data_IF_335864689490
#
_entry.id   IF_335864689490
#
_cell.length_a   1.000
_cell.length_b   1.000
_cell.length_c   1.000
_cell.angle_alpha   90.00
_cell.angle_beta   90.00
_cell.angle_gamma   90.00
#
_symmetry.space_group_name_H-M   'P 1'
#
loop_
_entity.id
_entity.type
_entity.pdbx_description
1 polymer ?
#
# COMPACT_ATOMS: atom_id res chain seq x y z
N UNK A 1 -18.85 10.21 6.23
CA UNK A 1 -19.79 9.56 6.04
C UNK A 1 -20.70 8.98 7.82
N UNK A 2 -21.72 8.59 8.20
CA UNK A 2 -22.42 8.75 8.96
C UNK A 2 -21.89 8.33 10.58
N UNK A 3 -20.95 8.74 11.01
CA UNK A 3 -20.29 8.53 12.46
C UNK A 3 -20.05 6.59 11.96
N UNK A 4 -20.05 5.84 11.12
CA UNK A 4 -19.74 4.79 11.22
C UNK A 4 -18.01 4.50 11.33
N UNK A 5 -17.63 3.57 11.40
CA UNK A 5 -16.27 2.61 11.70
C UNK A 5 -15.67 3.41 10.31
N UNK A 6 -14.23 3.21 10.17
CA UNK A 6 -13.84 3.18 8.69
C UNK A 6 -13.66 1.98 8.14
N UNK A 7 -13.89 0.90 9.01
CA UNK A 7 -14.42 -0.81 8.50
C UNK A 7 -15.48 -1.23 7.91
N UNK A 8 -16.49 -0.32 8.12
CA UNK A 8 -18.04 -0.74 8.05
C UNK A 8 -18.12 -0.45 6.62
N UNK A 9 -17.26 0.26 5.57
CA UNK A 9 -17.15 1.05 4.14
C UNK A 9 -16.76 -0.27 3.19
N UNK A 10 -17.61 -0.01 2.15
CA UNK A 10 -17.60 -1.20 0.85
C UNK A 10 -16.38 -0.68 0.01
N UNK A 11 -15.39 -1.03 -0.38
CA UNK A 11 -14.65 -0.43 -2.06
C UNK A 11 -14.47 -1.46 -2.87
N UNK A 12 -15.32 -1.24 -3.83
CA UNK A 12 -15.72 -1.83 -5.27
C UNK A 12 -14.01 -0.65 -6.26
N UNK A 13 -13.83 -1.97 -7.09
CA UNK A 13 -13.02 -1.45 -8.06
C UNK A 13 -13.56 -2.19 -9.72
N UNK A 14 -13.99 -1.66 -9.91
CA UNK A 14 -15.07 -1.60 -10.96
C UNK A 14 -16.14 -2.92 -11.10
N UNK A 15 -17.08 -2.37 -9.74
CA UNK A 15 -17.95 -3.07 -9.19
C UNK A 15 -17.37 -4.56 -7.81
N UNK A 16 -15.97 -4.69 -8.16
CA UNK A 16 -15.59 -5.92 -7.43
C UNK A 16 -15.17 -5.38 -6.26
N UNK A 17 -15.08 -6.39 -5.06
CA UNK A 17 -15.10 -5.71 -3.67
C UNK A 17 -13.40 -5.71 -3.55
N UNK A 18 -12.26 -4.87 -3.04
CA UNK A 18 -11.34 -4.73 -2.94
C UNK A 18 -11.07 -4.80 -1.56
N UNK A 19 -11.81 -5.61 -1.14
CA UNK A 19 -12.04 -5.54 0.71
C UNK A 19 -10.91 -6.15 1.25
N UNK A 20 -9.59 -6.15 1.58
CA UNK A 20 -8.76 -6.82 2.99
C UNK A 20 -10.13 -7.49 3.81
N UNK A 21 -9.92 -9.05 4.14
CA UNK A 21 -11.26 -9.71 4.70
C UNK A 21 -10.89 -9.98 5.80
N UNK A 22 -9.78 -10.49 6.08
CA UNK A 22 -8.38 -10.43 7.50
C UNK A 22 -8.67 -9.13 7.92
N UNK A 23 -8.60 -7.90 8.04
CA UNK A 23 -9.06 -6.74 8.53
C UNK A 23 -9.90 -6.06 8.45
N UNK A 24 -10.97 -6.16 7.80
CA UNK A 24 -11.90 -5.52 7.48
C UNK A 24 -11.94 -3.91 7.03
N UNK A 25 -10.77 -3.98 6.06
CA UNK A 25 -9.99 -2.40 5.25
C UNK A 25 -10.15 -2.42 3.73
N UNK A 26 -10.33 -0.99 3.10
CA UNK A 26 -9.57 -1.66 1.56
C UNK A 26 -8.50 -1.85 1.59
N UNK A 27 -8.37 -2.56 0.55
CA UNK A 27 -6.81 -3.10 -0.22
C UNK A 27 -6.19 -1.49 -0.57
N UNK A 28 -5.63 -1.03 0.16
CA UNK A 28 -4.89 0.38 0.32
C UNK A 28 -3.52 0.37 -0.62
N UNK A 29 -3.60 -0.95 -1.45
CA UNK A 29 -2.07 -1.43 -2.01
C UNK A 29 -2.28 -1.06 -3.75
N UNK A 30 -3.54 -0.54 -4.62
CA UNK A 30 -3.66 -0.40 -5.69
C UNK A 30 -3.15 1.13 -5.63
N UNK A 31 -2.26 1.50 -6.39
CA UNK A 31 -2.11 2.79 -7.16
C UNK A 31 -2.88 3.05 -8.40
N UNK A 32 -3.63 3.92 -8.65
CA UNK A 32 -4.50 3.88 -9.73
C UNK A 32 -4.44 5.29 -10.23
N UNK A 33 -3.49 6.09 -9.77
CA UNK A 33 -3.58 7.63 -9.65
C UNK A 33 -3.86 8.38 -10.76
N UNK A 34 -3.34 8.14 -12.16
CA UNK A 34 -4.05 8.15 -13.64
C UNK A 34 -4.82 6.91 -14.43
N UNK A 35 -5.77 6.13 -13.73
CA UNK A 35 -5.88 4.78 -14.00
C UNK A 35 -7.71 4.65 -13.85
N UNK A 36 -7.87 5.81 -12.78
CA UNK A 36 -9.07 6.12 -12.65
C UNK A 36 -9.97 7.23 -13.15
N UNK A 37 -11.18 6.60 -14.02
CA UNK A 37 -12.05 7.81 -14.76
C UNK A 37 -12.81 7.89 -13.67
N UNK A 38 -13.47 7.44 -12.86
CA UNK A 38 -14.93 8.20 -11.83
C UNK A 38 -14.44 7.70 -10.41
N UNK A 39 -14.19 7.91 -9.29
CA UNK A 39 -14.82 7.77 -7.90
C UNK A 39 -16.36 8.46 -7.35
N UNK A 40 -17.18 7.55 -6.97
CA UNK A 40 -18.17 7.80 -6.73
C UNK A 40 -18.25 6.97 -4.98
N UNK A 41 -19.05 8.39 -4.15
CA UNK A 41 -19.27 7.88 -2.70
C UNK A 41 -20.20 7.89 -2.41
N UNK A 42 -21.20 6.67 -1.94
CA UNK A 42 -22.78 6.33 -1.46
C UNK A 42 -22.53 6.27 -0.33
N UNK A 43 -23.54 7.12 0.46
CA UNK A 43 -22.99 7.21 2.10
C UNK A 43 -24.68 6.75 2.55
N UNK A 44 -25.66 6.21 1.70
CA UNK A 44 -26.72 6.00 2.45
C UNK A 44 -26.84 4.40 2.03
N UNK A 45 -27.96 3.68 2.79
CA UNK A 45 -27.99 2.43 2.41
C UNK A 45 -27.69 1.83 1.24
N UNK A 46 -27.03 1.30 0.93
CA UNK A 46 -26.54 -0.11 -0.32
C UNK A 46 -27.69 -0.96 -1.02
N UNK A 47 -28.22 -0.58 -2.18
CA UNK A 47 -29.13 -1.33 -2.67
C UNK A 47 -28.78 -2.78 -2.53
N UNK A 48 -29.63 -3.86 -2.43
CA UNK A 48 -29.32 -5.05 -1.95
C UNK A 48 -28.23 -5.97 -3.33
N UNK A 49 -28.01 -5.36 -4.19
CA UNK A 49 -26.80 -5.57 -5.19
C UNK A 49 -25.46 -5.75 -4.67
N UNK A 50 -25.43 -4.93 -3.62
CA UNK A 50 -23.81 -5.01 -2.61
C UNK A 50 -24.18 -5.65 -1.49
N UNK A 51 -24.43 -6.51 -0.81
CA UNK A 51 -23.75 -7.07 0.40
C UNK A 51 -22.65 -6.78 0.91
N UNK A 52 -22.87 -6.81 2.32
CA UNK A 52 -21.49 -6.75 3.62
C UNK A 52 -21.37 -5.71 3.60
N UNK A 53 -21.86 -4.16 3.52
CA UNK A 53 -21.93 -2.72 3.97
C UNK A 53 -22.61 -2.40 4.97
N UNK A 54 -22.52 -2.04 6.25
CA UNK A 54 -23.47 -1.38 7.14
C UNK A 54 -22.96 0.47 6.76
N UNK A 55 -22.05 0.51 6.46
CA UNK A 55 -21.45 1.78 6.08
C UNK A 55 -21.96 2.36 4.49
N UNK A 56 -20.30 3.14 4.44
CA UNK A 56 -21.15 3.58 3.17
C UNK A 56 -20.07 3.52 2.00
N UNK A 57 -20.38 3.13 0.78
CA UNK A 57 -19.93 2.87 -0.79
C UNK A 57 -18.88 3.93 -1.48
N UNK A 58 -17.73 3.07 -1.60
CA UNK A 58 -16.99 3.57 -3.27
C UNK A 58 -16.57 2.91 -3.86
N UNK A 59 -16.82 3.41 -5.10
CA UNK A 59 -17.04 2.45 -6.10
C UNK A 59 -15.52 3.46 -6.79
N UNK A 60 -14.94 2.59 -7.52
CA UNK A 60 -13.69 2.94 -8.22
C UNK A 60 -14.38 2.77 -9.69
N UNK A 61 -14.36 3.64 -10.92
CA UNK A 61 -14.31 3.22 -12.26
C UNK A 61 -12.96 3.14 -12.86
N UNK A 62 -12.68 2.32 -13.93
CA UNK A 62 -11.22 2.36 -14.76
C UNK A 62 -11.43 2.94 -15.78
N UNK A 63 -10.69 3.88 -16.65
CA UNK A 63 -10.72 4.04 -17.84
C UNK A 63 -10.88 3.05 -18.58
N UNK A 64 -11.26 3.40 -19.84
CA UNK A 64 -11.36 2.18 -21.02
C UNK A 64 -10.27 2.66 -22.30
N UNK A 65 -10.83 1.99 -22.95
CA UNK A 65 -9.41 2.44 -24.72
C UNK A 65 -10.69 3.42 -25.53
N UNK A 66 -10.44 4.00 -26.01
CA UNK A 66 -11.20 4.88 -27.27
C UNK A 66 -10.92 4.02 -28.61
N UNK A 67 -11.49 4.88 -29.54
CA UNK A 67 -11.18 4.98 -31.34
C UNK A 67 -9.95 5.86 -31.54
N UNK A 68 -8.89 6.33 -30.09
CA UNK A 68 -8.10 7.03 -30.68
C UNK A 68 -7.19 6.50 -30.03
N UNK A 69 -5.59 6.14 -30.11
CA UNK A 69 -4.67 6.28 -28.94
C UNK A 69 -3.83 7.63 -28.37
N UNK A 70 -4.37 7.46 -27.36
CA UNK A 70 -4.00 8.09 -26.60
C UNK A 70 -3.34 7.53 -24.77
N UNK A 71 -2.59 8.40 -24.17
CA UNK A 71 -1.67 7.69 -23.33
C UNK A 71 -1.23 8.90 -22.17
N UNK A 72 -0.44 8.88 -21.53
CA UNK A 72 0.27 9.84 -20.44
C UNK A 72 1.05 8.79 -19.41
N UNK A 73 2.01 10.31 -18.83
CA UNK A 73 3.22 9.05 -17.87
C UNK A 73 3.93 10.40 -17.16
N UNK A 74 3.98 9.72 -15.83
CA UNK A 74 4.43 11.04 -14.68
C UNK A 74 5.45 10.79 -13.60
N UNK A 75 6.21 11.18 -13.22
CA UNK A 75 7.05 10.82 -12.25
C UNK A 75 7.03 12.16 -11.06
N UNK A 76 6.68 11.69 -9.78
CA UNK A 76 6.43 12.41 -8.87
C UNK A 76 7.75 12.09 -7.82
N UNK A 77 8.69 12.79 -7.52
CA UNK A 77 9.99 13.23 -6.97
C UNK A 77 9.77 13.58 -5.61
N UNK A 78 10.16 13.10 -4.77
CA UNK A 78 10.09 13.63 -3.28
C UNK A 78 11.26 13.42 -2.79
N UNK A 79 12.39 14.37 -1.96
CA UNK A 79 13.85 13.48 -1.34
C UNK A 79 14.28 14.98 -0.40
N UNK A 80 14.94 14.32 0.69
CA UNK A 80 15.57 15.05 1.85
C UNK A 80 16.62 16.52 1.18
N UNK A 81 17.28 16.60 -0.13
CA UNK A 81 17.52 17.77 -0.34
C UNK A 81 16.78 18.78 -0.66
N UNK A 82 15.50 18.27 -1.46
CA UNK A 82 14.99 19.33 -1.84
C UNK A 82 13.36 19.82 -0.79
N UNK A 83 13.54 18.86 0.12
CA UNK A 83 12.17 19.00 0.95
C UNK A 83 12.86 19.90 2.27
N UNK A 84 11.60 20.30 3.17
CA UNK A 84 11.91 21.07 4.49
C UNK A 84 12.33 20.20 5.35
N UNK A 85 12.63 20.09 6.37
CA UNK A 85 12.53 19.34 7.50
C UNK A 85 11.27 19.48 8.48
N UNK A 86 10.73 18.85 8.99
CA UNK A 86 9.17 19.10 9.79
C UNK A 86 9.95 20.01 10.40
N UNK A 87 8.64 21.01 11.12
CA UNK A 87 8.35 22.14 12.15
C UNK A 87 9.34 21.68 13.34
N UNK A 88 9.26 20.42 14.12
CA UNK A 88 8.83 19.99 15.54
C UNK A 88 10.75 19.25 15.60
N UNK A 89 11.60 18.80 13.82
CA UNK A 89 12.85 18.49 14.07
C UNK A 89 13.57 19.78 13.85
N UNK A 90 12.64 20.96 12.99
CA UNK A 90 14.11 22.44 13.26
C UNK A 90 13.81 22.86 14.29
N UNK A 91 12.85 23.28 15.22
CA UNK A 91 12.75 23.46 16.65
C UNK A 91 13.47 22.81 17.17
N UNK A 92 13.92 21.71 17.54
CA UNK A 92 15.10 20.46 18.07
C UNK A 92 16.26 20.66 17.88
N UNK A 93 16.50 21.65 16.67
CA UNK A 93 18.03 21.03 16.04
C UNK A 93 18.06 19.87 16.22
N UNK A 94 16.97 19.23 15.46
CA UNK A 94 17.04 17.96 15.01
C UNK A 94 17.90 17.62 13.72
N UNK A 95 18.81 16.32 13.03
CA UNK A 95 18.78 16.26 12.36
C UNK A 95 17.72 15.35 11.12
N UNK A 96 17.32 16.21 9.91
CA UNK A 96 16.56 15.80 8.79
C UNK A 96 16.69 14.46 8.48
N UNK A 97 15.63 13.58 8.60
CA UNK A 97 15.53 12.22 8.05
C UNK A 97 16.04 12.04 6.40
N UNK A 98 16.33 11.07 6.11
CA UNK A 98 16.68 11.12 4.70
C UNK A 98 15.48 10.01 3.90
N UNK A 99 14.69 11.10 3.49
CA UNK A 99 13.51 10.75 2.41
C UNK A 99 14.04 10.66 1.23
N UNK A 100 13.61 9.41 0.20
CA UNK A 100 13.85 9.06 -1.08
C UNK A 100 12.69 8.79 -1.60
N UNK A 101 11.64 9.31 -2.05
CA UNK A 101 10.57 8.63 -2.85
C UNK A 101 10.25 9.49 -4.40
N UNK A 102 10.32 8.14 -4.56
CA UNK A 102 9.46 8.37 -6.77
C UNK A 102 8.67 7.40 -6.76
N UNK A 103 7.70 8.16 -7.12
CA UNK A 103 6.52 7.67 -7.76
C UNK A 103 6.32 8.12 -9.55
N UNK A 104 6.05 6.67 -10.10
CA UNK A 104 5.80 7.11 -11.70
C UNK A 104 4.88 6.16 -12.22
N UNK A 105 4.48 6.13 -13.26
CA UNK A 105 3.62 5.95 -14.10
C UNK A 105 2.97 5.84 -15.63
N UNK A 106 2.68 5.12 -16.27
CA UNK A 106 2.25 5.94 -17.50
C UNK A 106 0.82 4.75 -17.71
N UNK A 107 0.46 5.36 -18.75
CA UNK A 107 -1.02 5.09 -19.53
C UNK A 107 -1.02 5.15 -20.55
N UNK A 108 -1.69 3.80 -21.12
CA UNK A 108 -2.03 3.56 -22.68
C UNK A 108 -3.62 3.19 -23.31
N UNK A 109 -4.28 3.86 -23.35
CA UNK A 109 -5.36 3.19 -24.71
C UNK A 109 -5.68 3.68 -25.51
N UNK A 110 -6.76 2.91 -26.19
CA UNK A 110 -6.93 2.85 -27.77
C UNK A 110 -7.36 1.79 -28.38
N UNK A 111 -7.37 1.46 -29.74
CA UNK A 111 -8.57 0.44 -30.59
C UNK A 111 -7.81 -0.87 -30.55
N UNK A 112 -7.99 -2.33 -30.02
CA UNK A 112 -7.71 -3.42 -30.54
C UNK A 112 -7.77 -3.20 -31.83
N UNK A 113 -9.66 -3.45 -32.20
CA UNK A 113 -10.31 -3.34 -33.77
C UNK A 113 -11.06 -1.73 -33.04
N UNK A 114 -11.18 -0.99 -34.29
CA UNK A 114 -11.87 -0.05 -34.37
C UNK A 114 -13.18 0.14 -34.37
N UNK A 115 -13.84 0.67 -33.51
CA UNK A 115 -15.44 0.86 -33.12
C UNK A 115 -16.05 -0.70 -32.35
N UNK A 116 -15.52 -1.50 -32.06
CA UNK A 116 -15.58 -2.72 -31.43
C UNK A 116 -14.47 -3.25 -30.44
N UNK A 117 -13.37 -2.90 -30.37
CA UNK A 117 -12.47 -3.80 -29.14
C UNK A 117 -11.75 -2.68 -28.93
N UNK A 118 -11.21 -2.37 -27.69
CA UNK A 118 -10.66 -1.27 -27.16
C UNK A 118 -9.76 -1.99 -26.03
N UNK A 119 -8.48 -1.41 -25.86
CA UNK A 119 -7.98 -1.58 -24.49
C UNK A 119 -7.63 -0.49 -23.88
N UNK A 120 -7.29 -0.60 -22.13
CA UNK A 120 -6.42 0.05 -21.41
C UNK A 120 -5.47 -0.57 -20.99
N UNK A 121 -4.42 0.02 -20.26
CA UNK A 121 -3.65 -0.32 -19.46
C UNK A 121 -2.35 0.62 -19.08
N UNK A 122 -2.78 0.79 -17.69
CA UNK A 122 -2.27 1.42 -16.66
C UNK A 122 -0.52 0.71 -15.71
N UNK A 123 0.36 1.28 -15.54
CA UNK A 123 1.49 0.88 -14.53
C UNK A 123 1.62 1.74 -14.01
N UNK A 124 1.82 1.89 -12.78
CA UNK A 124 2.58 2.61 -11.54
C UNK A 124 3.18 1.93 -10.65
N UNK A 125 4.27 2.56 -10.53
CA UNK A 125 5.22 2.08 -9.46
C UNK A 125 5.73 3.34 -8.36
N UNK A 126 6.22 2.58 -6.87
CA UNK A 126 6.55 3.16 -5.89
C UNK A 126 7.50 2.97 -5.47
N UNK A 127 8.54 4.01 -5.23
CA UNK A 127 9.53 3.57 -4.22
C UNK A 127 10.31 4.45 -3.29
N UNK A 128 10.45 3.82 -2.05
CA UNK A 128 10.56 4.80 -0.85
C UNK A 128 11.14 4.14 0.00
N UNK A 129 12.77 5.10 -0.18
CA UNK A 129 13.65 4.66 1.61
C UNK A 129 12.74 6.40 2.34
N UNK A 130 12.67 5.60 3.45
CA UNK A 130 12.06 6.44 4.68
C UNK A 130 12.37 6.28 6.11
N UNK A 131 13.41 6.69 6.71
CA UNK A 131 14.21 6.06 7.87
C UNK A 131 12.97 6.11 8.73
N UNK A 132 12.94 5.45 10.23
CA UNK A 132 11.96 5.67 10.77
C UNK A 132 12.70 6.25 12.18
N UNK A 133 12.77 6.81 12.98
CA UNK A 133 13.13 6.90 14.26
C UNK A 133 12.49 6.58 15.19
N UNK A 134 13.88 5.18 15.74
CA UNK A 134 13.75 4.26 16.69
C UNK A 134 14.17 4.48 17.94
N UNK A 135 13.07 4.20 19.42
CA UNK A 135 13.77 4.63 20.71
C UNK A 135 13.57 3.24 21.41
N UNK A 136 14.33 3.03 22.29
CA UNK A 136 14.66 2.11 22.88
C UNK A 136 15.33 1.75 24.10
N UNK A 137 14.90 1.49 25.14
CA UNK A 137 16.45 0.74 25.94
C UNK A 137 17.26 0.03 25.99
N UNK A 138 18.79 0.31 25.76
CA UNK A 138 19.90 -0.46 26.03
C UNK A 138 20.48 -0.73 26.90
N UNK A 139 21.51 -1.66 27.30
CA UNK A 139 22.11 -1.75 28.73
C UNK A 139 23.39 -0.92 28.63
N UNK A 140 23.36 -0.03 29.99
CA UNK A 140 24.29 1.09 30.07
C UNK A 140 24.93 0.28 31.09
N UNK A 141 26.45 0.89 31.25
CA UNK A 141 27.46 0.50 32.39
C UNK A 141 26.94 0.42 33.34
N UNK A 142 26.24 1.07 33.99
CA UNK A 142 25.34 1.64 35.20
C UNK A 142 24.35 0.74 35.83
N UNK A 143 23.82 0.02 34.68
CA UNK A 143 22.92 -1.29 34.65
C UNK A 143 23.33 -2.44 34.80
N UNK A 144 24.58 -2.55 33.75
CA UNK A 144 25.59 -3.66 33.63
C UNK A 144 26.45 -3.68 35.43
N UNK A 145 26.92 -2.79 35.69
CA UNK A 145 27.59 -2.75 37.01
C UNK A 145 26.66 -3.09 37.96
N UNK A 146 25.07 -2.88 38.15
CA UNK A 146 24.33 -3.68 39.30
C UNK A 146 24.44 -5.47 39.57
N UNK A 147 25.05 -5.89 38.23
CA UNK A 147 24.98 -7.01 38.43
C UNK A 147 26.79 -7.59 38.96
N UNK A 148 27.13 -8.12 40.15
CA UNK A 148 28.30 -8.18 40.54
C UNK A 148 29.09 -9.06 39.37
N UNK A 149 30.51 -8.44 39.40
CA UNK A 149 30.94 -9.86 38.32
C UNK A 149 31.09 -11.21 38.25
N UNK A 150 31.17 -11.80 39.58
CA UNK A 150 31.11 -13.16 39.77
C UNK A 150 29.91 -13.89 39.76
N UNK A 151 28.55 -13.20 39.37
CA UNK A 151 27.08 -13.48 39.34
C UNK A 151 26.53 -13.64 37.41
N UNK A 152 27.55 -12.64 36.65
CA UNK A 152 27.58 -12.77 35.56
C UNK A 152 27.13 -13.59 34.62
N UNK A 153 26.56 -14.48 33.96
CA UNK A 153 26.23 -15.24 33.01
C UNK A 153 27.46 -14.63 32.28
N UNK A 154 28.17 -15.95 31.48
CA UNK A 154 29.21 -15.99 30.74
C UNK A 154 28.94 -15.32 28.71
N UNK A 155 27.08 -15.97 28.76
CA UNK A 155 26.99 -16.11 27.91
C UNK A 155 26.47 -14.49 27.23
N UNK A 156 25.69 -14.28 28.66
CA UNK A 156 24.98 -12.73 28.66
C UNK A 156 26.09 -11.47 28.41
N UNK A 157 27.40 -11.59 29.10
CA UNK A 157 28.53 -10.92 28.65
C UNK A 157 28.83 -10.97 26.94
N UNK A 158 28.96 -12.34 26.65
CA UNK A 158 29.36 -12.16 25.17
C UNK A 158 28.15 -11.30 24.17
N UNK A 159 27.11 -11.86 24.26
CA UNK A 159 25.61 -10.75 23.65
C UNK A 159 26.00 -9.75 24.01
N UNK A 160 26.10 -8.61 25.15
CA UNK A 160 26.55 -7.80 24.95
C UNK A 160 27.14 -6.84 24.48
N UNK A 161 28.21 -7.41 23.54
CA UNK A 161 29.16 -7.19 22.21
C UNK A 161 28.06 -6.95 20.79
N UNK A 162 27.12 -7.38 20.74
CA UNK A 162 26.17 -7.35 19.77
C UNK A 162 24.43 -6.11 19.98
N UNK A 163 24.88 -5.39 21.57
CA UNK A 163 24.54 -4.45 21.88
C UNK A 163 24.93 -3.07 21.37
N UNK A 164 24.28 -2.44 20.87
CA UNK A 164 24.79 -0.94 20.50
C UNK A 164 24.89 0.34 22.25
N UNK A 165 25.94 1.10 22.44
CA UNK A 165 26.01 1.76 22.99
C UNK A 165 25.01 3.22 23.25
N UNK A 166 24.59 3.49 24.27
CA UNK A 166 23.22 3.87 24.52
C UNK A 166 23.59 5.38 23.89
N UNK A 167 22.92 6.10 22.66
CA UNK A 167 22.97 7.76 22.43
C UNK A 167 22.90 8.77 23.34
N UNK A 168 22.03 8.28 24.19
CA UNK A 168 22.09 9.38 25.18
C UNK A 168 22.16 8.81 27.07
N UNK A 169 23.55 8.92 27.63
CA UNK A 169 24.02 8.60 28.60
C UNK A 169 23.55 9.28 29.86
N UNK A 170 22.43 10.11 29.50
CA UNK A 170 22.28 11.28 30.97
C UNK A 170 20.78 11.03 30.58
N UNK A 171 20.13 9.91 30.29
CA UNK A 171 18.86 9.47 30.20
C UNK A 171 18.83 9.31 31.58
N UNK A 172 17.42 9.21 31.96
CA UNK A 172 16.86 8.89 33.73
C UNK A 172 16.79 7.50 33.64
N UNK A 173 17.55 5.90 34.59
CA UNK A 173 17.50 5.16 35.04
C UNK A 173 16.17 4.76 34.69
N UNK A 174 15.34 3.59 33.74
CA UNK A 174 14.80 3.10 33.05
C UNK A 174 14.29 3.78 31.61
N UNK A 175 14.59 4.74 31.70
CA UNK A 175 14.26 5.58 30.50
C UNK A 175 14.47 4.93 28.84
N UNK A 176 13.98 5.07 27.97
CA UNK A 176 14.95 5.20 26.54
C UNK A 176 15.66 5.60 26.61
N UNK A 177 17.13 5.11 26.06
CA UNK A 177 18.49 5.63 26.45
C UNK A 177 19.26 5.51 24.92
N UNK A 178 18.44 4.62 23.72
CA UNK A 178 18.83 4.77 22.87
C UNK A 178 17.90 5.60 21.39
N UNK A 179 18.46 6.45 20.57
CA UNK A 179 17.82 6.86 19.60
C UNK A 179 18.55 6.98 18.47
N UNK A 180 17.80 5.72 17.36
CA UNK A 180 19.00 5.82 15.86
C UNK A 180 17.97 5.98 14.82
N UNK A 181 17.69 6.46 14.00
CA UNK A 181 17.05 6.31 12.18
C UNK A 181 17.60 4.71 11.63
N UNK A 182 16.51 4.47 12.03
CA UNK A 182 16.13 2.45 11.28
C UNK A 182 15.81 2.72 9.57
N UNK A 183 16.52 2.34 8.53
CA UNK A 183 15.90 2.34 7.64
C UNK A 183 14.80 1.24 7.13
N UNK A 184 13.70 2.15 6.41
CA UNK A 184 12.61 1.19 6.25
C UNK A 184 12.58 1.69 4.55
N UNK A 185 11.65 0.68 4.31
CA UNK A 185 11.94 0.76 2.75
C UNK A 185 10.38 0.51 2.36
N UNK A 186 9.99 1.00 1.32
CA UNK A 186 8.47 0.07 0.64
C UNK A 186 8.44 0.31 -0.90
N UNK A 187 8.89 -0.59 -1.71
CA UNK A 187 8.89 -0.87 -3.40
C UNK A 187 7.64 -2.01 -3.75
N UNK A 188 6.98 -1.33 -4.32
CA UNK A 188 5.63 -1.87 -5.04
C UNK A 188 5.23 -0.90 -6.46
N UNK A 189 4.19 -1.66 -6.97
CA UNK A 189 3.90 -1.66 -8.08
C UNK A 189 2.37 -1.97 -8.06
N UNK A 190 1.44 -1.34 -9.57
CA UNK A 190 0.18 -1.57 -9.44
C UNK A 190 0.57 -1.58 -11.10
N UNK A 191 -0.34 -2.99 -11.59
CA UNK A 191 -0.88 -3.04 -13.25
C UNK A 191 -1.91 -3.05 -13.56
N UNK A 192 -2.68 -2.51 -14.05
CA UNK A 192 -4.16 -2.47 -15.01
C UNK A 192 -4.36 -3.14 -16.01
N UNK A 193 -4.55 -3.68 -16.12
CA UNK A 193 -5.40 -3.90 -18.00
C UNK A 193 -6.43 -3.96 -18.19
N UNK A 194 -7.33 -3.73 -19.30
CA UNK A 194 -8.56 -3.57 -19.59
C UNK A 194 -9.13 -3.72 -20.85
N UNK A 195 -9.81 -4.67 -21.05
CA UNK A 195 -10.09 -4.83 -22.88
C UNK A 195 -11.88 -4.83 -22.07
N UNK A 196 -12.53 -4.05 -23.83
CA UNK A 196 -13.56 -3.74 -23.59
C UNK A 196 -14.09 -3.82 -25.13
N UNK A 197 -15.40 -4.90 -25.54
CA UNK A 197 -15.45 -5.54 -26.65
C UNK A 197 -17.00 -5.59 -26.71
N UNK A 198 -17.45 -4.74 -28.13
CA UNK A 198 -18.59 -4.81 -28.75
C UNK A 198 -19.18 -5.88 -29.67
N UNK A 199 -19.52 -6.72 -29.34
CA UNK A 199 -19.77 -8.07 -30.00
C UNK A 199 -21.27 -7.14 -31.05
N UNK A 200 -21.63 -6.40 -30.54
CA UNK A 200 -23.20 -5.41 -31.16
C UNK A 200 -23.05 -4.46 -31.02
N UNK A 201 -24.10 -3.75 -31.68
CA UNK A 201 -25.00 -2.61 -30.68
C UNK A 201 -25.99 -2.77 -28.74
N UNK A 202 -26.22 -4.26 -29.01
CA UNK A 202 -26.39 -4.62 -28.13
C UNK A 202 -25.74 -5.97 -27.08
N UNK A 203 -24.55 -5.92 -27.43
CA UNK A 203 -23.75 -7.06 -27.02
C UNK A 203 -22.35 -6.37 -26.36
N UNK A 204 -21.93 -5.79 -24.86
CA UNK A 204 -21.08 -5.13 -24.18
C UNK A 204 -20.24 -6.25 -23.27
N UNK A 205 -18.95 -6.75 -23.21
CA UNK A 205 -18.37 -7.62 -22.84
C UNK A 205 -16.80 -6.46 -22.54
N UNK A 206 -16.82 -6.26 -21.05
CA UNK A 206 -15.41 -6.02 -20.37
C UNK A 206 -14.61 -6.85 -19.61
N UNK A 207 -13.42 -6.88 -19.69
CA UNK A 207 -12.11 -7.82 -19.22
C UNK A 207 -11.71 -6.97 -18.12
N UNK A 208 -11.40 -7.16 -16.99
CA UNK A 208 -10.22 -6.27 -16.25
C UNK A 208 -9.52 -7.03 -15.46
N UNK A 209 -8.20 -7.08 -15.70
CA UNK A 209 -7.14 -7.34 -14.76
C UNK A 209 -6.35 -6.21 -13.75
N UNK A 210 -6.34 -6.28 -12.48
CA UNK A 210 -5.31 -5.58 -12.13
C UNK A 210 -4.52 -6.43 -10.85
N UNK A 211 -3.56 -5.92 -10.91
CA UNK A 211 -2.31 -6.66 -9.93
C UNK A 211 -1.43 -5.44 -8.60
N UNK A 212 -1.62 -5.76 -7.77
CA UNK A 212 -0.54 -5.12 -6.77
C UNK A 212 0.35 -6.14 -6.37
N UNK A 213 1.77 -5.79 -6.24
CA UNK A 213 2.78 -5.97 -5.85
C UNK A 213 4.11 -5.69 -4.86
N UNK A 214 4.43 -5.89 -4.26
CA UNK A 214 5.81 -5.34 -3.39
C UNK A 214 6.48 -5.74 -2.19
N UNK A 215 7.24 -4.98 -2.05
CA UNK A 215 8.05 -5.26 -0.93
C UNK A 215 8.18 -4.25 0.09
N UNK A 216 7.69 -4.44 1.31
CA UNK A 216 8.12 -3.69 2.48
C UNK A 216 8.98 -4.15 3.31
N UNK A 217 9.87 -3.32 4.09
CA UNK A 217 10.95 -4.04 5.08
C UNK A 217 10.63 -2.56 6.44
N UNK A 218 10.26 -2.95 7.25
CA UNK A 218 10.02 -2.53 8.75
C UNK A 218 11.20 -2.94 9.69
N UNK A 219 12.21 -1.95 10.37
CA UNK A 219 13.47 -2.39 11.24
C UNK A 219 12.46 -2.84 12.29
N UNK A 220 13.27 -3.32 12.44
CA UNK A 220 12.93 -3.73 14.66
C UNK A 220 13.66 -2.72 15.24
N UNK A 221 13.55 -2.79 16.64
CA UNK A 221 13.84 -1.42 17.50
C UNK A 221 15.22 -1.51 17.94
N UNK A 222 15.98 -2.15 17.22
CA UNK A 222 17.59 -1.64 17.56
C UNK A 222 18.33 -2.19 15.39
N UNK A 223 19.38 -1.44 15.11
CA UNK A 223 19.78 -1.67 13.59
C UNK A 223 20.42 -3.14 13.81
N UNK A 224 20.40 -3.68 14.93
CA UNK A 224 21.35 -5.16 14.84
C UNK A 224 20.03 -6.30 14.78
N UNK A 225 19.05 -6.05 15.53
CA UNK A 225 17.78 -7.00 15.38
C UNK A 225 17.13 -7.22 14.22
N UNK A 226 17.67 -6.46 12.95
CA UNK A 226 16.92 -6.88 12.40
C UNK A 226 15.76 -6.73 11.41
N UNK A 227 14.65 -6.77 10.77
CA UNK A 227 13.46 -6.48 10.83
C UNK A 227 12.94 -7.29 9.98
N UNK A 228 10.87 -7.08 10.01
CA UNK A 228 10.35 -7.92 9.27
C UNK A 228 10.14 -7.47 7.64
N UNK A 229 10.44 -8.37 6.39
CA UNK A 229 9.97 -8.14 5.32
C UNK A 229 8.82 -8.49 5.35
N UNK A 230 7.77 -7.67 4.18
CA UNK A 230 6.52 -8.68 3.86
C UNK A 230 6.27 -8.18 2.58
N UNK A 231 6.01 -9.00 1.76
CA UNK A 231 5.71 -8.97 0.28
C UNK A 231 4.66 -9.32 0.32
N UNK A 232 3.72 -8.20 0.14
CA UNK A 232 2.33 -8.13 -0.05
C UNK A 232 2.19 -7.83 -1.59
N UNK A 233 0.86 -9.11 -2.45
CA UNK A 233 0.12 -9.32 -3.07
C UNK A 233 -1.50 -8.95 -3.35
N UNK A 234 -1.58 -8.69 -3.98
CA UNK A 234 -3.39 -8.31 -4.42
C UNK A 234 -3.91 -8.56 -5.59
N UNK A 235 -4.94 -9.26 -5.72
CA UNK A 235 -5.26 -9.30 -7.21
C UNK A 235 -6.78 -8.80 -7.18
N UNK A 236 -7.41 -8.64 -8.73
CA UNK A 236 -8.72 -8.10 -8.48
C UNK A 236 -8.58 -8.35 -10.56
N UNK A 237 -9.70 -9.30 -10.28
CA UNK A 237 -10.50 -9.56 -11.37
C UNK A 237 -11.89 -9.13 -11.82
N UNK A 238 -12.46 -9.21 -13.35
CA UNK A 238 -13.78 -8.62 -13.12
C UNK A 238 -14.13 -9.17 -14.54
N UNK A 239 -14.73 -9.80 -14.89
CA UNK A 239 -15.54 -9.96 -16.31
C UNK A 239 -17.22 -9.75 -16.02
N UNK A 240 -17.31 -8.39 -17.08
CA UNK A 240 -18.70 -8.04 -16.70
C UNK A 240 -19.29 -7.86 -18.18
N UNK A 241 -20.32 -8.31 -18.93
CA UNK A 241 -21.49 -8.31 -19.95
C UNK A 241 -22.34 -8.28 -19.78
N UNK A 242 -22.72 -7.24 -20.65
CA UNK A 242 -24.14 -6.28 -20.69
C UNK A 242 -24.56 -6.94 -22.46
N UNK A 243 -26.23 -7.66 -22.36
CA UNK A 243 -26.85 -7.32 -23.65
C UNK A 243 -28.50 -7.21 -23.15
N UNK A 244 -28.64 -6.38 -24.45
CA UNK A 244 -30.05 -5.08 -24.86
C UNK A 244 -30.90 -6.31 -25.27
N UNK A 245 -32.11 -6.71 -24.78
CA UNK A 245 -32.77 -7.30 -25.16
C UNK A 245 -33.42 -6.68 -25.95
N UNK A 246 -34.53 -5.43 -25.07
CA UNK A 246 -35.04 -4.30 -26.14
C UNK A 246 -34.73 -2.98 -24.95
N UNK A 247 -35.21 -2.04 -26.21
CA UNK A 247 -35.09 -0.98 -25.28
C UNK A 247 -35.70 -0.56 -23.79
N UNK A 248 -36.39 -1.88 -23.43
CA UNK A 248 -37.11 -1.52 -21.91
C UNK A 248 -36.63 -2.74 -21.26
N UNK A 249 -35.90 -3.97 -21.68
CA UNK A 249 -35.04 -4.82 -20.93
C UNK A 249 -33.76 -5.17 -21.68
N UNK A 250 -32.75 -5.37 -20.20
CA UNK A 250 -31.40 -4.94 -20.20
C UNK A 250 -30.94 -6.11 -19.19
N UNK A 251 -30.03 -7.04 -19.56
CA UNK A 251 -29.41 -7.83 -18.41
C UNK A 251 -27.40 -7.65 -18.60
N UNK A 252 -27.56 -7.49 -17.34
CA UNK A 252 -26.19 -7.47 -16.71
C UNK A 252 -25.79 -8.99 -16.15
N UNK A 253 -24.18 -9.49 -16.43
CA UNK A 253 -24.05 -10.59 -15.59
C UNK A 253 -22.70 -9.83 -15.58
N UNK A 254 -21.97 -10.44 -14.14
CA UNK A 254 -20.80 -9.89 -13.65
C UNK A 254 -20.33 -11.10 -12.83
N UNK A 255 -19.07 -11.23 -12.96
CA UNK A 255 -18.06 -12.30 -12.16
C UNK A 255 -16.62 -11.30 -11.80
N UNK A 256 -16.74 -11.72 -10.28
CA UNK A 256 -15.54 -11.00 -10.42
C UNK A 256 -14.61 -11.84 -9.02
N UNK A 257 -13.24 -11.81 -9.71
CA UNK A 257 -12.33 -12.51 -8.49
C UNK A 257 -11.64 -11.38 -7.71
N UNK A 258 -11.20 -11.60 -6.37
CA UNK A 258 -10.49 -10.70 -5.91
C UNK A 258 -9.36 -11.48 -4.66
N UNK A 259 -8.42 -11.55 -4.41
CA UNK A 259 -7.28 -12.22 -3.45
C UNK A 259 -6.22 -11.34 -2.78
N UNK A 260 -6.03 -11.58 -1.28
CA UNK A 260 -5.07 -10.56 -1.05
C UNK A 260 -4.38 -11.82 0.02
N UNK A 261 -2.84 -11.54 -0.81
CA UNK A 261 -1.87 -12.94 0.49
C UNK A 261 -0.78 -11.42 0.89
N UNK A 262 -0.31 -11.69 1.93
CA UNK A 262 0.99 -10.99 2.34
C UNK A 262 1.67 -12.40 2.94
N UNK A 263 2.98 -12.40 2.24
CA UNK A 263 3.81 -12.87 3.28
C UNK A 263 5.53 -12.52 4.00
N UNK A 264 4.97 -12.79 5.33
CA UNK A 264 5.84 -11.92 6.50
C UNK A 264 7.09 -12.94 6.65
N UNK A 265 8.37 -12.49 6.59
CA UNK A 265 9.91 -12.70 6.77
C UNK A 265 10.12 -12.16 8.01
N UNK A 266 10.65 -12.71 8.66
CA UNK A 266 11.51 -12.43 9.94
C UNK A 266 12.68 -12.01 9.29
N UNK A 267 13.22 -11.09 8.65
CA UNK A 267 15.12 -11.15 8.66
C UNK A 267 15.84 -10.74 9.77
N UNK A 268 16.32 -12.45 9.91
CA UNK A 268 17.11 -12.31 11.21
C UNK A 268 18.45 -11.94 10.32
N UNK A 269 19.03 -10.40 10.94
CA UNK A 269 20.47 -10.12 10.62
C UNK A 269 21.30 -11.23 10.60
N UNK A 270 22.01 -11.86 9.39
CA UNK A 270 22.80 -12.71 9.75
C UNK A 270 24.18 -11.87 9.96
#
# INVERSE_FOLDING_TARGET
MAGARSQSNVFLLDGVSIIDTQINSALGNFRLTDAVQEFAVQTSVATAEFGRGTGGQVSIVTKSGSNQFHGSAFEYLRNSVLDAADFFTNKNHGTKNPLHRNQYGATVGGPVLKDKMFFFGSYEGFRQIAPTVSSTRVPTDADIALVPVNQRDPISVALLKYWPAPTNTAAPLGSNNFIANVGSTTFDWTGLAKVDYKFSEKDHLTARWAEYSGTTFTPGALPMLGGNGNLPVSHSDVVDYTHTFSPRLMNELRLGFSRNQTFITVQDSG
#
